data_IF_214524909743
#
_entry.id   IF_214524909743
#
_cell.length_a   1.000
_cell.length_b   1.000
_cell.length_c   1.000
_cell.angle_alpha   90.00
_cell.angle_beta   90.00
_cell.angle_gamma   90.00
#
_symmetry.space_group_name_H-M   'P 1'
#
loop_
_entity.id
_entity.type
_entity.pdbx_description
1 polymer ?
#
# COMPACT_ATOMS: atom_id res chain seq x y z
N UNK A 1 9.43 16.31 -9.82
CA UNK A 1 10.77 15.12 -9.83
C UNK A 1 11.40 15.38 -10.74
N UNK A 2 13.21 14.35 -10.48
CA UNK A 2 13.85 14.85 -11.98
C UNK A 2 13.27 13.87 -12.99
N UNK A 3 13.85 14.78 -14.42
CA UNK A 3 13.25 13.82 -15.73
C UNK A 3 14.19 11.94 -15.36
N UNK A 4 15.33 12.38 -15.52
CA UNK A 4 15.82 10.81 -14.75
C UNK A 4 15.47 9.43 -14.15
N UNK A 5 14.92 10.58 -12.44
CA UNK A 5 13.91 9.09 -11.98
C UNK A 5 12.83 8.87 -12.48
N UNK A 6 12.18 9.82 -13.10
CA UNK A 6 10.65 9.76 -13.90
C UNK A 6 10.47 8.53 -15.04
N UNK A 7 11.79 8.68 -15.81
CA UNK A 7 11.81 7.81 -16.52
C UNK A 7 12.10 6.27 -16.03
N UNK A 8 13.02 5.76 -14.47
CA UNK A 8 14.02 5.34 -14.55
C UNK A 8 12.68 4.06 -13.38
N UNK A 9 11.58 5.11 -12.71
CA UNK A 9 10.09 4.72 -12.47
C UNK A 9 9.40 4.36 -13.32
N UNK A 10 8.76 4.89 -14.56
CA UNK A 10 8.34 4.54 -15.71
C UNK A 10 8.70 3.32 -16.18
N UNK A 11 9.84 2.98 -15.97
CA UNK A 11 10.91 1.62 -16.87
C UNK A 11 10.67 0.50 -15.36
N UNK A 12 10.65 0.62 -14.12
CA UNK A 12 10.45 -0.04 -13.28
C UNK A 12 9.18 -0.77 -12.83
N UNK A 13 7.95 0.02 -13.21
CA UNK A 13 6.47 -0.18 -13.32
C UNK A 13 6.40 -0.85 -14.74
N UNK A 14 6.74 -0.42 -15.83
CA UNK A 14 6.59 -1.60 -16.93
C UNK A 14 6.98 -2.71 -16.70
N UNK A 15 8.29 -2.77 -16.38
CA UNK A 15 8.93 -4.17 -16.09
C UNK A 15 8.14 -4.79 -14.72
N UNK A 16 7.29 -4.33 -14.17
CA UNK A 16 6.59 -5.57 -13.02
C UNK A 16 5.55 -6.64 -13.62
N UNK A 17 5.92 -7.76 -13.00
CA UNK A 17 5.31 -9.10 -13.43
C UNK A 17 4.04 -8.61 -12.96
N UNK A 18 3.05 -9.12 -14.03
CA UNK A 18 1.47 -9.15 -13.99
C UNK A 18 1.14 -9.89 -12.85
N UNK A 19 1.72 -10.84 -12.34
CA UNK A 19 1.05 -11.90 -10.81
C UNK A 19 1.38 -11.27 -9.46
N UNK A 20 2.28 -10.15 -9.93
CA UNK A 20 2.30 -9.18 -8.11
C UNK A 20 1.49 -8.23 -7.97
N UNK A 21 1.10 -7.50 -9.09
CA UNK A 21 -0.10 -6.34 -9.09
C UNK A 21 -1.65 -6.56 -10.09
N UNK A 22 -1.60 -8.38 -10.20
CA UNK A 22 -3.00 -8.52 -11.19
C UNK A 22 -2.77 -7.61 -12.71
N UNK A 23 -1.70 -7.56 -12.83
CA UNK A 23 -1.58 -6.46 -14.51
C UNK A 23 -2.61 -5.12 -14.40
N UNK A 24 -2.69 -4.62 -13.11
CA UNK A 24 -3.65 -3.62 -12.79
C UNK A 24 -2.46 -2.28 -13.74
N UNK A 25 -3.37 -1.68 -14.46
CA UNK A 25 -2.20 -0.42 -14.98
C UNK A 25 -2.01 0.34 -13.68
N UNK A 26 -0.61 1.01 -13.79
CA UNK A 26 0.13 1.73 -13.10
C UNK A 26 0.18 2.86 -13.92
N UNK A 27 0.43 3.92 -14.02
CA UNK A 27 0.50 4.79 -14.60
C UNK A 27 1.41 6.01 -13.86
N UNK A 28 1.94 6.85 -14.34
CA UNK A 28 2.90 8.25 -13.83
C UNK A 28 2.00 9.32 -14.22
N UNK A 29 1.51 10.18 -13.86
CA UNK A 29 1.41 11.82 -13.69
C UNK A 29 2.43 12.88 -13.17
N UNK A 30 1.37 14.19 -13.28
CA UNK A 30 2.31 15.34 -12.43
C UNK A 30 2.16 15.07 -11.22
N UNK A 31 1.42 14.61 -10.65
CA UNK A 31 1.60 14.12 -9.07
C UNK A 31 1.94 12.75 -8.53
N UNK A 32 2.25 11.80 -9.15
CA UNK A 32 3.01 10.82 -8.91
C UNK A 32 2.65 9.48 -10.16
N UNK A 33 2.83 8.33 -9.09
CA UNK A 33 1.81 7.32 -9.45
C UNK A 33 0.84 7.32 -9.26
N UNK A 34 -0.38 6.69 -10.24
CA UNK A 34 -1.29 6.09 -10.18
C UNK A 34 -1.86 5.12 -10.35
N UNK A 35 -2.77 4.61 -9.86
CA UNK A 35 -3.55 2.96 -9.80
C UNK A 35 -4.45 3.39 -10.51
N UNK A 36 -5.48 2.05 -11.37
CA UNK A 36 -6.12 2.06 -11.99
C UNK A 36 -6.87 0.60 -11.36
N UNK A 37 -7.85 0.68 -11.17
CA UNK A 37 -9.26 -0.44 -10.97
C UNK A 37 -10.16 -0.23 -10.87
N UNK A 38 -11.38 -0.87 -11.73
CA UNK A 38 -12.38 -0.97 -12.11
C UNK A 38 -13.05 0.39 -12.47
N UNK A 39 -12.17 1.23 -13.28
CA UNK A 39 -12.26 2.45 -14.17
C UNK A 39 -12.31 3.37 -12.85
N UNK A 40 -11.55 3.46 -11.69
CA UNK A 40 -11.27 3.90 -10.52
C UNK A 40 -9.53 4.37 -10.76
N UNK A 41 -9.39 5.97 -10.43
CA UNK A 41 -8.32 6.53 -9.87
C UNK A 41 -7.64 6.47 -8.49
N UNK A 42 -6.58 5.61 -8.40
CA UNK A 42 -6.25 5.71 -6.90
C UNK A 42 -4.55 6.16 -6.86
N UNK A 43 -5.07 7.31 -5.92
CA UNK A 43 -3.56 7.92 -5.72
C UNK A 43 -3.41 8.17 -3.71
N UNK A 44 -2.33 8.74 -3.87
CA UNK A 44 -1.74 8.21 -2.65
C UNK A 44 -2.15 9.66 -1.94
N UNK A 45 -2.79 9.31 -0.30
CA UNK A 45 -3.09 10.62 0.94
C UNK A 45 -1.87 10.12 1.50
N UNK A 46 -1.58 11.19 2.37
CA UNK A 46 -0.30 11.08 3.31
C UNK A 46 -0.81 11.95 5.04
N UNK A 47 -1.26 11.38 5.73
CA UNK A 47 -1.74 11.62 7.02
C UNK A 47 -0.99 11.92 8.16
N UNK A 48 -0.29 12.75 8.88
CA UNK A 48 0.70 13.10 9.87
C UNK A 48 0.13 11.76 11.08
N UNK A 49 0.65 10.88 11.65
CA UNK A 49 0.33 10.29 12.68
C UNK A 49 1.18 9.91 13.65
N UNK A 50 0.67 9.73 15.19
CA UNK A 50 1.47 9.84 16.39
C UNK A 50 1.95 8.23 16.59
N UNK A 51 3.01 8.29 16.52
CA UNK A 51 3.95 7.25 16.74
C UNK A 51 4.92 7.30 18.34
N UNK A 52 4.59 6.85 19.07
CA UNK A 52 5.09 7.79 20.33
C UNK A 52 5.62 9.47 20.35
N UNK A 53 6.53 9.87 20.05
CA UNK A 53 6.85 11.25 20.15
C UNK A 53 7.04 11.57 18.82
N UNK A 54 7.04 11.03 18.00
CA UNK A 54 7.01 11.39 16.62
C UNK A 54 6.04 11.35 15.74
N UNK A 55 5.79 12.43 14.56
CA UNK A 55 4.90 11.61 13.76
C UNK A 55 5.30 11.50 12.12
N UNK A 56 4.49 10.28 12.23
CA UNK A 56 5.01 9.95 11.05
C UNK A 56 3.89 9.63 9.75
N UNK A 57 4.07 9.48 8.53
CA UNK A 57 3.36 9.63 7.65
C UNK A 57 2.11 8.33 7.44
N UNK A 58 0.91 8.15 7.47
CA UNK A 58 -0.12 7.24 7.26
C UNK A 58 -0.82 7.28 6.11
N UNK A 59 -0.36 6.54 5.33
CA UNK A 59 -0.78 6.34 3.80
C UNK A 59 -2.33 6.21 3.55
N UNK A 60 -3.17 6.79 3.04
CA UNK A 60 -4.57 6.51 2.40
C UNK A 60 -4.55 6.92 1.52
N UNK A 61 -6.09 6.32 0.84
CA UNK A 61 -6.46 6.23 -0.59
C UNK A 61 -7.12 7.42 -0.60
N UNK A 62 -6.79 8.25 -1.79
CA UNK A 62 -7.91 8.97 -2.34
C UNK A 62 -8.43 7.90 -3.88
N UNK A 63 -9.99 8.19 -3.70
CA UNK A 63 -10.13 7.31 -4.49
C UNK A 63 -11.44 8.47 -5.68
N UNK A 64 -10.64 8.76 -6.86
CA UNK A 64 -11.93 8.99 -7.88
C UNK A 64 -12.75 8.07 -8.90
N UNK A 65 -14.12 7.93 -8.52
CA UNK A 65 -14.72 6.98 -9.15
C UNK A 65 -14.67 7.17 -10.90
N UNK A 66 -15.69 6.65 -11.75
CA UNK A 66 -15.51 6.75 -13.21
C UNK A 66 -16.55 8.22 -13.55
N UNK A 67 -17.45 8.48 -13.17
CA UNK A 67 -18.15 9.97 -12.83
C UNK A 67 -17.05 11.16 -12.72
N UNK A 68 -15.97 10.64 -12.06
CA UNK A 68 -15.06 11.68 -11.61
C UNK A 68 -15.40 12.57 -9.85
N UNK A 69 -15.97 11.84 -9.64
CA UNK A 69 -16.80 11.68 -8.16
C UNK A 69 -15.78 11.14 -7.06
N UNK A 70 -15.43 11.71 -5.75
CA UNK A 70 -14.78 10.77 -4.85
C UNK A 70 -15.80 9.45 -4.56
N UNK A 71 -14.97 8.25 -4.68
CA UNK A 71 -15.26 6.76 -4.44
C UNK A 71 -15.08 6.21 -2.99
N UNK A 72 -15.84 6.04 -2.17
CA UNK A 72 -15.80 5.10 -0.63
C UNK A 72 -14.62 4.09 -0.86
N UNK A 73 -13.47 3.49 -0.14
CA UNK A 73 -12.48 2.59 0.11
C UNK A 73 -13.32 1.57 0.44
N UNK A 74 -14.34 1.28 1.38
CA UNK A 74 -14.94 0.23 1.44
C UNK A 74 -15.93 -0.22 0.52
N UNK A 75 -16.28 0.62 -0.48
CA UNK A 75 -16.92 -0.24 -1.90
C UNK A 75 -15.66 -0.69 -2.43
N UNK A 76 -14.47 0.19 -2.98
CA UNK A 76 -13.57 -0.35 -3.77
C UNK A 76 -13.38 -2.50 -3.74
N UNK A 77 -12.94 -2.32 -2.37
CA UNK A 77 -12.55 -3.21 -1.27
C UNK A 77 -13.81 -4.31 -1.41
N UNK A 78 -14.70 -4.16 -1.88
CA UNK A 78 -15.72 -4.91 -2.37
C UNK A 78 -15.85 -5.15 -3.95
N UNK A 79 -14.88 -4.70 -4.67
CA UNK A 79 -14.95 -4.86 -6.50
C UNK A 79 -14.72 -6.24 -6.75
N UNK A 80 -13.27 -6.64 -6.09
CA UNK A 80 -13.09 -7.59 -6.01
C UNK A 80 -13.70 -9.08 -5.88
N UNK A 81 -13.49 -10.01 -7.24
CA UNK A 81 -14.13 -11.05 -7.41
C UNK A 81 -12.87 -12.05 -6.33
N UNK A 82 -13.22 -12.68 -5.03
CA UNK A 82 -12.18 -13.68 -4.44
C UNK A 82 -11.27 -13.31 -3.27
N UNK A 83 -10.06 -14.19 -3.22
CA UNK A 83 -9.44 -14.32 -2.29
C UNK A 83 -8.20 -13.04 -3.16
N UNK A 84 -7.92 -13.65 -3.90
CA UNK A 84 -6.75 -13.21 -5.05
C UNK A 84 -7.17 -12.04 -5.59
N UNK A 85 -8.09 -11.47 -5.76
CA UNK A 85 -8.25 -10.41 -6.12
C UNK A 85 -8.25 -9.21 -4.83
N UNK A 86 -9.01 -9.25 -3.79
CA UNK A 86 -8.80 -8.53 -2.57
C UNK A 86 -6.75 -8.75 -2.32
N UNK A 87 -6.42 -9.26 -2.27
CA UNK A 87 -4.87 -9.56 -1.99
C UNK A 87 -4.04 -8.53 -2.93
N UNK A 88 -3.94 -8.83 -4.08
CA UNK A 88 -3.41 -7.70 -5.23
C UNK A 88 -3.63 -6.69 -5.40
N UNK A 89 -5.39 -6.11 -4.85
CA UNK A 89 -5.88 -5.11 -5.08
C UNK A 89 -4.50 -4.04 -3.64
N UNK A 90 -4.85 -4.50 -2.25
CA UNK A 90 -4.35 -4.25 -1.13
C UNK A 90 -2.57 -3.88 -1.65
N UNK A 91 -2.27 -5.10 -2.27
CA UNK A 91 -0.92 -4.96 -2.65
C UNK A 91 -0.59 -3.88 -3.63
N UNK A 92 -1.58 -3.93 -4.49
CA UNK A 92 -1.58 -2.52 -5.37
C UNK A 92 -1.34 -1.39 -4.98
N UNK A 93 -2.27 -0.92 -3.81
CA UNK A 93 -2.31 0.38 -3.16
C UNK A 93 -0.83 0.68 -2.11
N UNK A 94 -0.54 -0.75 -1.62
CA UNK A 94 0.38 -0.06 -0.47
C UNK A 94 1.77 -0.07 -1.58
N UNK A 95 1.78 -0.77 -2.80
CA UNK A 95 3.36 -0.08 -3.61
C UNK A 95 3.10 1.11 -4.08
N UNK A 96 1.74 2.04 -4.69
CA UNK A 96 1.41 3.29 -4.94
C UNK A 96 1.50 4.26 -4.06
N UNK A 97 1.09 3.74 -2.42
CA UNK A 97 2.25 4.66 -1.78
C UNK A 97 3.07 4.35 -1.23
N UNK A 98 4.10 3.15 -1.57
CA UNK A 98 5.50 3.58 -1.13
C UNK A 98 6.47 3.90 -2.33
N UNK A 99 5.66 3.99 -3.59
CA UNK A 99 6.78 4.91 -4.85
C UNK A 99 6.51 6.15 -4.82
N UNK A 100 5.38 6.61 -4.40
CA UNK A 100 5.05 8.00 -4.20
C UNK A 100 5.42 8.41 -3.04
N UNK A 101 5.82 7.86 -2.01
CA UNK A 101 6.09 8.71 -0.58
C UNK A 101 8.14 8.58 -0.92
N UNK A 102 8.63 7.36 -1.29
CA UNK A 102 10.02 7.56 -1.24
C UNK A 102 10.79 7.80 -2.66
N UNK A 103 10.21 7.58 -3.71
CA UNK A 103 10.79 8.20 -4.89
C UNK A 103 10.36 9.43 -5.47
N UNK A 104 8.97 9.57 -5.63
CA UNK A 104 8.42 10.72 -6.36
C UNK A 104 8.34 11.77 -5.25
N UNK A 105 8.21 11.96 -3.94
CA UNK A 105 8.14 12.72 -3.08
C UNK A 105 9.77 13.00 -2.39
N UNK A 106 10.77 11.60 -2.45
CA UNK A 106 12.68 11.65 -2.03
C UNK A 106 11.95 11.44 -0.33
N UNK A 107 11.06 10.97 0.39
CA UNK A 107 10.88 11.36 1.71
C UNK A 107 11.77 10.02 2.52
N UNK A 108 12.39 10.66 3.50
CA UNK A 108 13.61 9.98 4.28
C UNK A 108 12.80 8.79 5.34
N UNK A 109 11.24 9.42 5.83
CA UNK A 109 10.67 9.06 7.39
C UNK A 109 10.35 7.71 6.33
N UNK A 110 10.11 6.83 7.60
CA UNK A 110 9.47 5.53 7.25
C UNK A 110 7.97 5.37 7.31
N UNK A 111 7.46 4.63 6.61
CA UNK A 111 6.14 5.10 6.13
C UNK A 111 5.12 3.88 6.55
N UNK A 112 3.63 4.43 7.68
CA UNK A 112 2.64 3.40 7.85
C UNK A 112 2.09 3.25 6.76
N UNK A 113 1.51 1.93 6.26
CA UNK A 113 0.97 1.63 5.39
C UNK A 113 -0.10 0.54 6.27
N UNK A 114 -2.01 0.75 6.00
CA UNK A 114 -2.52 -0.28 6.80
C UNK A 114 -2.48 -1.27 5.45
N UNK A 115 -2.60 -2.40 6.41
CA UNK A 115 -3.54 -3.57 5.61
C UNK A 115 -4.60 -3.89 6.14
N UNK A 116 -5.31 -4.04 4.81
CA UNK A 116 -6.85 -4.24 4.64
C UNK A 116 -7.23 -5.79 5.47
N UNK A 117 -8.38 -5.13 6.74
CA UNK A 117 -8.47 -6.28 7.77
C UNK A 117 -8.89 -7.86 7.28
N UNK A 118 -9.53 -7.83 6.15
CA UNK A 118 -10.52 -8.96 5.86
C UNK A 118 -9.01 -9.78 4.79
N UNK A 119 -8.04 -9.41 4.71
CA UNK A 119 -7.39 -10.14 4.15
C UNK A 119 -6.72 -11.19 5.79
N UNK A 120 -6.47 -10.97 6.59
CA UNK A 120 -5.98 -11.56 7.47
C UNK A 120 -6.73 -13.40 7.20
N UNK A 121 -8.03 -12.79 7.04
CA UNK A 121 -8.73 -14.59 7.00
C UNK A 121 -8.11 -15.57 6.12
N UNK A 122 -7.40 -14.97 4.95
CA UNK A 122 -6.97 -15.38 3.41
C UNK A 122 -5.88 -15.84 3.33
N UNK A 123 -5.38 -15.23 3.99
CA UNK A 123 -3.34 -15.82 3.99
C UNK A 123 -2.87 -16.40 4.75
N UNK A 124 -2.78 -17.72 4.82
CA UNK A 124 -2.29 -18.81 5.36
C UNK A 124 -0.91 -19.01 5.79
N UNK A 125 -0.46 -18.39 4.65
CA UNK A 125 1.50 -18.33 4.89
C UNK A 125 2.10 -17.38 4.26
N UNK A 126 3.29 -17.03 4.13
CA UNK A 126 4.56 -16.37 3.47
C UNK A 126 3.86 -14.60 3.74
N UNK A 127 3.02 -14.58 4.79
CA UNK A 127 2.59 -12.49 4.77
C UNK A 127 3.90 -12.17 4.61
N UNK A 128 3.52 -10.93 4.07
CA UNK A 128 4.48 -9.79 3.40
C UNK A 128 5.38 -10.00 2.32
N UNK A 129 5.61 -11.10 2.13
CA UNK A 129 7.21 -11.90 1.18
C UNK A 129 6.73 -11.40 0.13
N UNK A 130 5.77 -11.39 -0.50
CA UNK A 130 5.35 -10.91 -2.34
C UNK A 130 4.97 -9.22 -2.16
N UNK A 131 5.13 -8.72 -0.97
CA UNK A 131 4.94 -7.08 -0.91
C UNK A 131 6.41 -6.75 -1.29
N UNK A 132 7.23 -7.41 -0.04
CA UNK A 132 8.60 -7.45 0.14
C UNK A 132 9.61 -7.35 -1.43
N UNK A 133 9.31 -8.44 -1.85
CA UNK A 133 10.05 -8.92 -3.42
C UNK A 133 9.53 -7.23 -4.61
N UNK A 134 8.37 -6.92 -4.34
CA UNK A 134 7.22 -5.73 -4.98
C UNK A 134 8.51 -4.57 -4.68
N UNK A 135 9.00 -4.27 -3.32
CA UNK A 135 9.68 -3.22 -2.54
C UNK A 135 11.14 -3.60 -3.39
N UNK A 136 12.00 -4.46 -3.33
CA UNK A 136 13.10 -4.63 -3.64
C UNK A 136 13.02 -4.67 -5.26
N UNK A 137 12.21 -4.47 -6.51
CA UNK A 137 12.17 -4.14 -7.62
C UNK A 137 12.18 -3.09 -7.84
N UNK A 138 12.51 -2.50 -6.45
CA UNK A 138 12.27 -0.54 -6.61
C UNK A 138 13.65 -0.12 -6.22
N UNK A 139 14.11 -1.14 -5.28
CA UNK A 139 15.30 -0.55 -4.41
C UNK A 139 14.71 0.11 -3.41
N UNK A 140 13.73 -0.43 -2.71
CA UNK A 140 13.27 -0.19 -1.39
C UNK A 140 13.39 -1.29 -0.08
N UNK A 141 13.68 -1.07 0.85
CA UNK A 141 13.50 -2.18 1.63
C UNK A 141 12.63 -1.73 2.74
N UNK A 142 11.81 -3.07 3.01
CA UNK A 142 10.85 -3.48 4.07
C UNK A 142 11.27 -2.69 5.68
N UNK A 143 12.42 -2.45 6.22
CA UNK A 143 12.65 -1.92 7.29
C UNK A 143 12.28 -0.20 7.24
N UNK A 144 12.10 0.06 5.95
CA UNK A 144 11.25 1.86 5.91
C UNK A 144 9.72 1.33 6.07
N UNK A 145 8.87 0.53 6.49
CA UNK A 145 7.56 0.75 6.39
C UNK A 145 7.44 -0.10 7.52
N UNK A 146 6.28 0.63 8.28
CA UNK A 146 5.68 -0.08 9.25
C UNK A 146 4.35 0.11 9.16
N UNK A 147 3.85 -1.65 8.89
CA UNK A 147 2.44 -2.49 8.68
C UNK A 147 1.87 -2.10 9.70
N UNK A 148 0.58 -1.64 9.47
CA UNK A 148 -0.45 -1.32 10.36
C UNK A 148 -1.52 -2.60 10.57
N UNK A 149 -1.59 -3.40 11.78
CA UNK A 149 -2.19 -4.52 11.30
C UNK A 149 -3.13 -5.16 12.85
N UNK A 150 -4.64 -5.31 12.52
CA UNK A 150 -5.31 -5.89 13.58
C UNK A 150 -4.67 -6.27 14.90
N UNK A 151 -5.38 -6.27 15.83
CA UNK A 151 -4.66 -6.81 17.12
C UNK A 151 -5.15 -8.59 17.30
N UNK A 152 -5.01 -8.96 18.22
CA UNK A 152 -5.37 -10.75 18.19
C UNK A 152 -4.75 -11.37 17.19
N UNK A 153 -3.96 -10.92 16.27
CA UNK A 153 -3.31 -11.56 14.82
C UNK A 153 -2.57 -13.05 15.74
N UNK A 154 -2.46 -14.37 15.08
CA UNK A 154 -1.60 -15.29 15.61
C UNK A 154 -0.23 -15.10 15.28
N UNK A 155 0.53 -15.02 16.37
CA UNK A 155 2.41 -14.82 16.40
C UNK A 155 3.05 -15.10 15.40
N UNK A 156 2.71 -16.49 14.48
CA UNK A 156 3.50 -17.14 13.49
C UNK A 156 3.18 -15.97 12.18
N UNK A 157 1.75 -14.95 11.87
CA UNK A 157 1.42 -14.26 11.34
C UNK A 157 2.66 -13.15 11.28
N UNK A 158 2.44 -12.57 12.63
CA UNK A 158 3.39 -11.76 12.87
C UNK A 158 5.15 -11.99 12.66
N UNK A 159 5.29 -12.95 12.60
CA UNK A 159 6.55 -13.37 13.07
C UNK A 159 7.29 -13.36 10.97
N UNK A 160 6.28 -13.87 10.41
CA UNK A 160 5.64 -14.17 9.18
C UNK A 160 6.28 -12.76 8.34
N UNK A 161 5.59 -11.34 9.20
CA UNK A 161 6.09 -9.94 8.71
C UNK A 161 7.43 -9.23 9.21
N UNK A 162 7.31 -9.77 10.42
CA UNK A 162 9.07 -9.39 11.24
C UNK A 162 9.83 -10.03 10.41
N UNK A 163 10.15 -11.08 9.85
CA UNK A 163 11.13 -12.27 8.94
C UNK A 163 11.30 -11.25 8.30
N UNK A 164 10.39 -10.61 7.07
CA UNK A 164 10.91 -10.02 6.02
C UNK A 164 11.32 -8.57 6.07
N UNK A 165 11.39 -8.11 7.31
CA UNK A 165 11.81 -7.01 8.14
C UNK A 165 10.91 -5.82 8.19
N UNK A 166 9.73 -5.95 8.31
CA UNK A 166 9.31 -5.27 8.52
C UNK A 166 8.65 -4.71 9.28
N UNK A 167 8.48 -3.31 10.48
CA UNK A 167 7.98 -3.18 11.87
C UNK A 167 6.73 -2.96 11.67
N UNK A 168 5.94 -3.66 13.03
CA UNK A 168 4.73 -3.89 12.89
C UNK A 168 4.38 -2.99 14.01
N UNK A 169 2.85 -2.21 13.95
CA UNK A 169 2.41 -2.10 14.47
C UNK A 169 0.44 -2.24 14.56
N UNK A 170 -0.03 -2.29 15.71
CA UNK A 170 -1.78 -2.66 15.81
C UNK A 170 -2.06 -1.28 15.52
N UNK A 171 -3.15 -1.35 14.59
CA UNK A 171 -3.94 -0.26 14.56
C UNK A 171 -4.75 -0.28 16.05
N UNK A 172 -4.58 1.34 16.67
CA UNK A 172 -5.61 1.54 17.62
C UNK A 172 -6.88 1.40 17.07
N UNK A 173 -7.92 1.15 18.04
CA UNK A 173 -9.42 1.11 17.64
C UNK A 173 -9.60 2.59 17.00
N UNK A 174 -9.64 2.80 15.98
CA UNK A 174 -10.52 4.12 15.31
C UNK A 174 -11.63 3.79 15.95
N UNK A 175 -12.39 2.90 16.13
CA UNK A 175 -13.74 3.04 16.61
C UNK A 175 -13.79 3.66 17.82
N UNK A 176 -14.12 5.18 17.68
CA UNK A 176 -14.54 6.16 18.63
C UNK A 176 -14.88 7.22 17.99
N UNK A 177 -14.96 7.43 17.18
CA UNK A 177 -15.30 9.26 16.50
C UNK A 177 -16.03 8.88 15.04
N UNK A 178 -17.43 8.06 15.15
CA UNK A 178 -18.31 8.72 14.68
C UNK A 178 -19.27 9.14 15.11
N UNK A 179 -19.51 9.90 15.73
CA UNK A 179 -21.07 10.52 16.32
C UNK A 179 -21.43 12.08 15.00
#
# INVERSE_FOLDING_TARGET
MRPDTQRQLAQGIASLPAQWVAGFPLSLDEHGVVGRFFKCELRSVFVPTPVGALAMPRAELAITGPDGEPFPAERLFQLPSGEDGLLKLDRLCRLIHALNHFIVAEQALPLILPIHPRLFDYVRHGHGRTFARLLAHFDLSPARIVLEVPQGLPQSTLDGYLGEGYTLRTALDVALNAQ
#
